data_IF_480740921370
#
_entry.id   IF_480740921370
#
_cell.length_a   1.000
_cell.length_b   1.000
_cell.length_c   1.000
_cell.angle_alpha   90.00
_cell.angle_beta   90.00
_cell.angle_gamma   90.00
#
_symmetry.space_group_name_H-M   'P 1'
#
loop_
_entity.id
_entity.type
_entity.pdbx_description
1 polymer ?
#
# COMPACT_ATOMS: atom_id res chain seq x y z
N UNK A 1 44.94 28.68 -41.80
CA UNK A 1 44.25 28.28 -40.94
C UNK A 1 43.03 28.62 -40.99
N UNK A 2 42.05 27.58 -40.96
CA UNK A 2 40.34 27.59 -41.47
C UNK A 2 39.58 27.69 -40.03
N UNK A 3 39.17 28.84 -39.97
CA UNK A 3 38.19 29.05 -38.73
C UNK A 3 36.87 28.42 -38.55
N UNK A 4 36.82 27.23 -39.87
CA UNK A 4 35.62 26.38 -40.23
C UNK A 4 36.02 24.83 -39.57
N UNK A 5 37.22 25.03 -39.70
CA UNK A 5 37.46 23.40 -39.25
C UNK A 5 37.74 23.40 -37.67
N UNK A 6 38.05 24.23 -36.49
CA UNK A 6 37.42 24.29 -35.26
C UNK A 6 36.20 24.48 -35.37
N UNK A 7 35.25 25.02 -35.65
CA UNK A 7 33.77 25.06 -35.31
C UNK A 7 33.13 23.17 -35.77
N UNK A 8 33.70 22.71 -36.94
CA UNK A 8 33.29 21.48 -36.84
C UNK A 8 34.20 20.28 -36.04
N UNK A 9 35.02 20.57 -35.72
CA UNK A 9 35.49 19.73 -34.25
C UNK A 9 35.05 20.44 -32.99
N UNK A 10 34.45 21.15 -32.57
CA UNK A 10 33.74 21.48 -31.32
C UNK A 10 32.44 21.05 -31.82
N UNK A 11 31.51 20.81 -32.39
CA UNK A 11 30.34 20.81 -32.77
C UNK A 11 30.47 19.35 -32.53
N UNK A 12 31.19 18.00 -33.20
CA UNK A 12 31.54 16.97 -33.16
C UNK A 12 32.13 16.64 -31.11
N UNK A 13 32.36 17.27 -30.86
CA UNK A 13 33.03 17.04 -29.06
C UNK A 13 31.72 17.22 -28.48
N UNK A 14 30.34 18.34 -28.76
CA UNK A 14 29.45 18.41 -28.32
C UNK A 14 28.16 16.93 -28.27
N UNK A 15 28.57 15.94 -29.21
CA UNK A 15 27.43 14.71 -29.37
C UNK A 15 28.47 13.41 -28.39
N UNK A 16 29.08 13.30 -27.78
CA UNK A 16 29.74 12.52 -27.16
C UNK A 16 29.70 12.26 -25.81
N UNK A 17 29.29 13.83 -25.33
CA UNK A 17 29.40 13.97 -23.72
C UNK A 17 28.12 14.27 -23.00
N UNK A 18 27.11 13.25 -23.20
CA UNK A 18 25.25 13.67 -23.40
C UNK A 18 24.92 12.01 -23.17
N UNK A 19 25.68 11.54 -22.82
CA UNK A 19 25.29 10.22 -21.97
C UNK A 19 24.87 10.64 -20.43
N UNK A 20 23.81 11.89 -20.41
CA UNK A 20 23.58 12.32 -19.15
C UNK A 20 22.58 10.59 -18.98
N UNK A 21 23.15 9.89 -17.64
CA UNK A 21 22.46 9.07 -17.07
C UNK A 21 21.17 8.85 -17.44
N UNK A 22 20.75 9.06 -18.20
CA UNK A 22 19.37 8.41 -18.66
C UNK A 22 19.02 6.72 -17.78
N UNK A 23 19.10 6.31 -16.76
CA UNK A 23 18.89 4.79 -16.50
C UNK A 23 17.52 4.59 -16.74
N UNK A 24 17.27 4.60 -18.26
CA UNK A 24 16.35 4.03 -18.90
C UNK A 24 16.59 2.55 -18.77
N UNK A 25 15.96 1.46 -17.18
CA UNK A 25 15.69 0.48 -16.89
C UNK A 25 14.62 0.03 -17.99
N UNK A 26 15.11 -0.96 -19.24
CA UNK A 26 13.80 -1.22 -19.78
C UNK A 26 12.86 -1.93 -18.57
N UNK A 27 11.76 -1.57 -19.14
CA UNK A 27 10.48 -2.30 -18.10
C UNK A 27 10.60 -3.55 -17.95
N UNK A 28 11.10 -4.47 -18.45
CA UNK A 28 11.37 -6.00 -18.20
C UNK A 28 12.49 -6.03 -16.80
N UNK A 29 13.62 -5.30 -17.19
CA UNK A 29 14.46 -5.56 -16.33
C UNK A 29 13.90 -5.02 -15.10
N UNK A 30 13.39 -3.86 -14.70
CA UNK A 30 12.75 -3.47 -13.68
C UNK A 30 11.73 -4.44 -13.07
N UNK A 31 10.64 -5.16 -13.70
CA UNK A 31 9.60 -6.20 -13.23
C UNK A 31 10.94 -7.50 -12.49
N UNK A 32 12.08 -7.61 -13.12
CA UNK A 32 13.37 -8.87 -13.00
C UNK A 32 13.20 -8.70 -11.37
N UNK A 33 13.82 -6.74 -11.45
CA UNK A 33 13.83 -6.66 -10.17
C UNK A 33 13.59 -6.58 -9.04
N UNK A 34 12.13 -6.05 -9.40
CA UNK A 34 10.87 -6.02 -8.36
C UNK A 34 10.54 -7.75 -8.04
N UNK A 35 10.17 -8.92 -9.07
CA UNK A 35 10.39 -10.14 -8.95
C UNK A 35 11.14 -10.40 -8.02
N UNK A 36 12.99 -10.11 -7.86
CA UNK A 36 14.20 -10.65 -7.00
C UNK A 36 13.75 -9.81 -5.59
N UNK A 37 13.40 -8.75 -5.53
CA UNK A 37 13.72 -7.57 -4.35
C UNK A 37 12.04 -8.07 -3.63
N UNK A 38 10.78 -8.69 -3.99
CA UNK A 38 9.90 -8.60 -3.80
C UNK A 38 9.32 -10.58 -3.63
N UNK A 39 10.11 -11.22 -4.01
CA UNK A 39 10.38 -12.46 -3.78
C UNK A 39 9.07 -13.12 -2.44
N UNK A 40 10.08 -12.87 -1.40
CA UNK A 40 9.41 -13.19 -0.47
C UNK A 40 8.43 -12.73 -0.02
N UNK A 41 7.73 -11.62 -0.41
CA UNK A 41 6.79 -10.62 -0.45
C UNK A 41 5.05 -11.76 -1.41
N UNK A 42 5.92 -12.15 -2.45
CA UNK A 42 5.05 -12.55 -3.32
C UNK A 42 4.56 -13.88 -3.21
N UNK A 43 5.32 -14.47 -2.02
CA UNK A 43 5.30 -16.10 -1.30
C UNK A 43 4.13 -15.58 -0.15
N UNK A 44 4.32 -14.82 0.54
CA UNK A 44 3.42 -13.93 1.88
C UNK A 44 2.36 -14.60 1.81
N UNK A 45 1.65 -15.34 2.41
CA UNK A 45 0.56 -15.62 2.84
C UNK A 45 0.15 -15.02 4.18
N UNK A 46 -1.12 -13.75 4.17
CA UNK A 46 -1.44 -12.90 5.12
C UNK A 46 -2.56 -14.32 6.00
N UNK A 47 -1.87 -14.45 7.44
CA UNK A 47 -2.40 -15.45 8.04
C UNK A 47 -4.00 -15.37 8.65
N UNK A 48 -4.94 -16.57 8.38
CA UNK A 48 -6.35 -16.05 8.37
C UNK A 48 -6.83 -15.04 9.81
N UNK A 49 -6.43 -15.50 10.87
CA UNK A 49 -5.87 -14.77 12.09
C UNK A 49 -5.97 -13.37 12.08
N UNK A 50 -5.23 -12.79 11.25
CA UNK A 50 -4.84 -11.23 11.21
C UNK A 50 -6.08 -10.98 10.38
N UNK A 51 -6.91 -11.70 9.19
CA UNK A 51 -7.99 -11.05 8.33
C UNK A 51 -9.34 -11.31 9.22
N UNK A 52 -9.11 -12.39 9.71
CA UNK A 52 -10.80 -12.99 10.04
C UNK A 52 -10.42 -13.14 11.93
N UNK A 53 -9.57 -12.30 12.65
CA UNK A 53 -9.53 -12.88 13.86
C UNK A 53 -10.78 -13.54 14.75
N UNK A 54 -11.74 -13.51 14.84
CA UNK A 54 -12.77 -14.12 15.28
C UNK A 54 -13.82 -15.24 15.15
N UNK A 55 -13.20 -15.18 13.82
CA UNK A 55 -13.64 -16.33 13.20
C UNK A 55 -13.14 -17.93 13.36
N UNK A 56 -12.33 -18.04 13.86
CA UNK A 56 -11.26 -18.77 13.72
C UNK A 56 -10.88 -19.45 15.28
N UNK A 57 -11.07 -20.94 15.13
CA UNK A 57 -10.96 -21.63 16.47
C UNK A 57 -9.15 -21.55 16.61
N UNK A 58 -8.70 -21.11 18.04
CA UNK A 58 -7.64 -21.45 18.22
C UNK A 58 -6.59 -22.39 17.94
N UNK A 59 -7.56 -23.63 17.79
CA UNK A 59 -6.59 -25.24 17.41
C UNK A 59 -6.40 -25.48 16.22
N UNK A 60 -7.18 -24.46 14.86
CA UNK A 60 -7.06 -24.89 13.75
C UNK A 60 -6.51 -23.58 13.08
N UNK A 61 -6.55 -22.24 13.41
CA UNK A 61 -5.23 -21.49 13.43
C UNK A 61 -3.99 -21.53 13.52
N UNK A 62 -3.17 -21.88 12.27
CA UNK A 62 -1.73 -21.85 12.57
C UNK A 62 -1.02 -20.42 13.65
N UNK A 63 -1.69 -20.25 14.74
CA UNK A 63 -0.89 -19.19 16.03
C UNK A 63 0.08 -19.77 16.28
N UNK A 64 1.06 -18.92 16.42
CA UNK A 64 2.32 -19.17 17.18
C UNK A 64 1.81 -19.51 18.81
N UNK A 65 2.42 -20.12 19.19
CA UNK A 65 2.27 -20.52 20.62
C UNK A 65 2.35 -19.36 21.55
N UNK A 66 3.53 -18.67 21.35
CA UNK A 66 3.23 -17.39 22.04
C UNK A 66 2.19 -16.56 22.04
N UNK A 67 1.16 -16.38 20.87
CA UNK A 67 0.51 -15.47 20.39
C UNK A 67 -1.03 -16.35 21.04
N UNK A 68 -1.39 -17.53 20.77
CA UNK A 68 -2.25 -18.44 21.16
C UNK A 68 -3.38 -18.04 22.35
N UNK A 69 -2.58 -17.21 23.33
CA UNK A 69 -3.18 -16.93 24.68
C UNK A 69 -4.09 -15.43 24.37
N UNK A 70 -3.43 -14.21 24.07
CA UNK A 70 -4.46 -13.45 23.53
C UNK A 70 -5.19 -13.56 22.69
N UNK A 71 -4.90 -13.74 22.06
CA UNK A 71 -5.94 -14.69 20.51
C UNK A 71 -6.75 -15.15 21.39
N UNK A 72 -6.94 -16.12 21.92
CA UNK A 72 -8.11 -16.61 22.72
C UNK A 72 -8.53 -15.64 23.64
N UNK A 73 -8.29 -14.79 24.74
CA UNK A 73 -8.78 -13.35 25.23
C UNK A 73 -8.98 -12.53 24.15
N UNK A 74 -8.68 -12.11 23.48
CA UNK A 74 -9.47 -11.45 22.57
C UNK A 74 -10.61 -11.85 21.79
N UNK A 75 -10.59 -13.50 21.45
CA UNK A 75 -11.59 -13.88 20.93
C UNK A 75 -13.18 -14.12 21.46
N UNK A 76 -13.07 -13.76 22.86
CA UNK A 76 -13.73 -13.76 24.13
C UNK A 76 -14.27 -12.17 24.42
N UNK A 77 -13.56 -11.24 23.77
CA UNK A 77 -13.51 -9.71 24.14
C UNK A 77 -14.76 -9.05 23.41
N UNK A 78 -15.93 -8.98 23.62
CA UNK A 78 -17.12 -8.53 22.97
C UNK A 78 -16.89 -7.03 22.37
N UNK A 79 -15.62 -6.14 23.44
CA UNK A 79 -15.39 -4.86 22.79
C UNK A 79 -14.43 -5.00 21.39
N UNK A 80 -13.40 -5.64 21.51
CA UNK A 80 -12.77 -6.13 20.18
C UNK A 80 -13.68 -6.39 19.32
N UNK A 81 -14.12 -7.15 19.50
CA UNK A 81 -15.40 -7.86 18.71
C UNK A 81 -16.28 -6.63 17.58
N UNK A 82 -17.15 -5.66 18.94
CA UNK A 82 -17.53 -4.13 17.87
C UNK A 82 -16.49 -3.48 17.58
N UNK A 83 -15.44 -3.61 17.68
CA UNK A 83 -14.62 -2.38 17.21
C UNK A 83 -14.41 -3.33 15.78
N UNK A 84 -14.31 -4.32 15.38
CA UNK A 84 -13.54 -4.73 14.42
C UNK A 84 -15.01 -4.65 13.38
N UNK A 85 -15.75 -4.77 13.89
CA UNK A 85 -17.12 -4.90 13.16
C UNK A 85 -17.08 -3.32 12.42
N UNK A 86 -17.10 -2.22 12.99
CA UNK A 86 -16.85 -0.94 13.24
C UNK A 86 -15.40 -0.70 12.33
N UNK A 87 -13.94 -0.86 12.10
CA UNK A 87 -12.96 -0.59 11.58
C UNK A 87 -12.68 -1.07 10.55
N UNK A 88 -11.54 -0.32 9.66
CA UNK A 88 -11.00 -1.69 9.01
C UNK A 88 -10.39 -2.49 9.73
N UNK A 89 -9.42 -3.24 8.74
CA UNK A 89 -8.41 -4.11 9.44
C UNK A 89 -7.33 -3.59 10.22
N UNK A 90 -6.59 -2.51 9.18
CA UNK A 90 -5.66 -1.71 9.55
C UNK A 90 -5.98 -0.73 11.20
N UNK A 91 -6.98 -0.16 10.90
CA UNK A 91 -7.70 0.44 12.27
C UNK A 91 -7.58 -0.16 13.04
N UNK A 92 -8.11 -1.32 13.35
CA UNK A 92 -8.30 -2.21 13.93
C UNK A 92 -7.07 -3.13 14.76
N UNK A 93 -6.27 -3.23 14.30
CA UNK A 93 -4.78 -3.84 14.75
C UNK A 93 -3.86 -2.25 15.23
N UNK A 94 -4.04 -1.82 14.74
CA UNK A 94 -3.66 0.03 14.89
C UNK A 94 -4.43 0.33 16.40
N UNK A 95 -5.58 -0.13 16.19
CA UNK A 95 -5.71 0.69 17.72
C UNK A 95 -5.21 0.86 18.93
N UNK A 96 -5.49 1.80 19.24
CA UNK A 96 -4.86 1.77 21.23
C UNK A 96 -4.52 0.97 22.40
N UNK A 97 -6.23 0.96 21.94
CA UNK A 97 -7.26 0.11 23.01
C UNK A 97 -6.84 -1.44 22.71
N UNK A 98 -6.53 -2.20 21.62
CA UNK A 98 -5.91 -3.59 21.00
C UNK A 98 -4.36 -3.58 20.92
N UNK A 99 -3.58 -2.56 20.39
CA UNK A 99 -2.10 -2.60 20.75
C UNK A 99 -2.03 -2.82 22.63
N UNK A 100 -2.69 -1.78 23.01
CA UNK A 100 -1.97 -2.06 24.77
C UNK A 100 -3.05 -3.38 25.63
N UNK A 101 -4.10 -4.00 25.08
CA UNK A 101 -4.67 -5.12 25.15
C UNK A 101 -4.10 -6.80 24.81
N UNK A 102 -3.40 -6.66 23.43
CA UNK A 102 -2.83 -7.64 23.04
C UNK A 102 -1.76 -7.18 21.97
N UNK A 103 -1.03 -6.89 22.64
CA UNK A 103 0.74 -5.97 22.32
C UNK A 103 1.41 -7.00 21.27
N UNK A 104 1.48 -8.15 22.05
CA UNK A 104 2.17 -9.65 20.91
C UNK A 104 1.24 -9.09 19.85
N UNK A 105 0.19 -9.95 19.69
CA UNK A 105 -0.85 -10.35 18.98
C UNK A 105 -0.91 -9.10 17.58
N UNK A 106 -1.47 -8.19 18.25
CA UNK A 106 -1.43 -6.83 17.39
C UNK A 106 0.01 -6.52 16.40
N UNK A 107 1.28 -6.52 17.17
CA UNK A 107 2.64 -6.60 16.97
C UNK A 107 2.43 -7.53 15.77
N UNK A 108 2.39 -8.67 15.97
CA UNK A 108 2.55 -9.99 14.89
C UNK A 108 1.55 -9.72 13.33
N UNK A 109 1.01 -9.00 13.95
CA UNK A 109 0.02 -8.14 12.65
C UNK A 109 0.29 -7.48 11.84
N UNK A 110 0.92 -6.49 12.54
CA UNK A 110 1.61 -4.85 11.89
C UNK A 110 2.44 -5.17 10.42
N UNK A 111 3.20 -6.04 10.77
CA UNK A 111 4.01 -6.58 9.13
C UNK A 111 3.66 -6.66 8.19
N UNK A 112 2.21 -7.41 8.25
CA UNK A 112 1.27 -7.85 7.24
C UNK A 112 0.05 -6.62 6.79
N UNK A 113 0.36 -5.91 7.66
CA UNK A 113 -0.59 -4.61 7.13
C UNK A 113 0.37 -3.50 6.01
N UNK A 114 1.43 -3.58 6.85
CA UNK A 114 2.38 -2.84 5.75
C UNK A 114 3.26 -3.27 4.72
N UNK A 115 3.36 -4.52 4.28
CA UNK A 115 4.02 -5.25 3.63
C UNK A 115 2.71 -5.41 2.14
N UNK A 116 1.46 -5.12 2.76
CA UNK A 116 0.89 -5.06 1.03
C UNK A 116 1.09 -3.62 0.86
N UNK A 117 1.65 -3.32 -0.41
CA UNK A 117 1.34 -1.77 -1.01
C UNK A 117 0.13 -1.67 -1.87
N UNK A 118 -0.66 -3.39 -2.16
CA UNK A 118 -2.07 -3.11 -2.65
C UNK A 118 -3.15 -2.89 -1.58
N UNK A 119 -2.87 -3.26 -0.40
CA UNK A 119 -3.97 -3.01 0.56
C UNK A 119 -4.12 -1.36 0.83
N UNK A 120 -2.84 -0.77 0.66
CA UNK A 120 -3.15 0.70 0.46
C UNK A 120 -3.51 1.31 -0.85
N UNK A 121 -3.24 0.52 -2.09
CA UNK A 121 -3.74 0.29 -3.00
C UNK A 121 -5.27 0.75 -3.36
N UNK A 122 -5.68 -0.33 -2.54
CA UNK A 122 -6.92 -0.86 -3.07
C UNK A 122 -8.07 0.07 -2.11
N UNK A 123 -7.43 1.02 -1.04
CA UNK A 123 -8.57 2.06 -0.17
C UNK A 123 -8.03 3.47 -0.80
N UNK A 124 -6.81 4.07 -1.81
CA UNK A 124 -6.63 4.97 -2.75
C UNK A 124 -7.50 4.84 -3.86
N UNK A 125 -7.31 3.82 -4.46
CA UNK A 125 -7.95 3.39 -5.80
C UNK A 125 -9.60 3.92 -6.02
N UNK A 126 -10.45 3.38 -5.02
CA UNK A 126 -11.42 3.72 -4.68
C UNK A 126 -11.86 5.35 -4.56
N UNK A 127 -11.10 5.78 -4.24
CA UNK A 127 -11.34 7.53 -3.96
C UNK A 127 -11.58 8.30 -5.26
N UNK A 128 -11.12 7.78 -6.53
CA UNK A 128 -10.91 8.77 -8.15
C UNK A 128 -11.49 8.25 -8.57
N UNK A 129 -13.08 7.71 -8.53
CA UNK A 129 -13.58 7.60 -9.77
C UNK A 129 -15.38 7.77 -8.95
N UNK A 130 -15.56 8.55 -8.41
CA UNK A 130 -17.30 8.99 -7.78
C UNK A 130 -17.02 10.51 -7.94
N UNK A 131 -16.69 11.48 -8.72
CA UNK A 131 -17.86 12.35 -8.78
C UNK A 131 -17.76 12.80 -10.37
N UNK A 132 -18.59 12.55 -11.35
CA UNK A 132 -18.78 13.13 -12.26
C UNK A 132 -20.45 12.39 -12.62
N UNK A 133 -21.53 13.42 -11.49
CA UNK A 133 -22.94 13.56 -12.15
C UNK A 133 -23.49 14.57 -11.24
N UNK A 134 -23.62 15.83 -12.18
CA UNK A 134 -24.55 16.44 -13.26
C UNK A 134 -25.04 17.58 -12.01
N UNK A 135 -25.17 18.52 -12.36
CA UNK A 135 -25.63 19.91 -12.34
C UNK A 135 -25.37 20.33 -13.52
N UNK A 136 -26.18 20.50 -14.34
CA UNK A 136 -27.28 20.96 -14.95
C UNK A 136 -27.34 22.34 -15.54
N UNK A 137 -27.36 22.66 -16.50
CA UNK A 137 -27.59 24.19 -17.39
C UNK A 137 -28.53 24.27 -16.92
N UNK A 138 -29.23 25.25 -15.83
CA UNK A 138 -30.67 25.75 -16.17
C UNK A 138 -30.12 27.68 -15.48
N UNK A 139 -31.00 28.41 -16.35
CA UNK A 139 -31.43 29.64 -15.49
C UNK A 139 -30.94 31.14 -16.19
N UNK A 140 -31.11 31.16 -17.51
CA UNK A 140 -31.22 33.11 -17.93
C UNK A 140 -32.61 33.51 -16.68
N UNK A 141 -31.99 34.80 -16.88
CA UNK A 141 -32.83 35.98 -15.75
C UNK A 141 -33.05 35.90 -14.60
N UNK A 142 -32.74 37.16 -14.00
CA UNK A 142 -33.37 38.68 -13.26
C UNK A 142 -32.53 39.14 -12.90
N UNK A 143 -33.34 40.44 -13.46
CA UNK A 143 -33.05 41.85 -12.91
C UNK A 143 -32.53 42.28 -11.84
N UNK A 144 -32.39 43.63 -11.80
CA UNK A 144 -32.72 44.83 -10.55
C UNK A 144 -31.88 44.80 -9.20
N UNK A 145 -30.82 45.72 -8.93
CA UNK A 145 -31.07 46.88 -8.14
C UNK A 145 -29.71 47.86 -8.29
#
# INVERSE_FOLDING_TARGET
MNPLSQLSSTVKQVNEDSTNGNIHQSPEKLEEDFKIRFEDLESMTVPDWIIAPFDIETGNANIEFSLQKEHVEMSADLEAKLLFKHKSLSEFWSNVNITNKYPKLSAAAQPFLLAFPSLYMVEAGVSHTGRNTGENVTGISRDNR
#
